data_IF_694598455081
#
_entry.id   IF_694598455081
#
_cell.length_a   1.000
_cell.length_b   1.000
_cell.length_c   1.000
_cell.angle_alpha   90.00
_cell.angle_beta   90.00
_cell.angle_gamma   90.00
#
_symmetry.space_group_name_H-M   'P 1'
#
loop_
_entity.id
_entity.type
_entity.pdbx_description
1 polymer ?
#
# COMPACT_ATOMS: atom_id res chain seq x y z
N UNK A 1 18.18 -11.26 11.75
CA UNK A 1 17.66 -11.19 10.37
C UNK A 1 17.57 -12.63 10.01
N UNK A 2 16.13 -12.77 9.32
CA UNK A 2 15.50 -14.05 8.93
C UNK A 2 16.05 -14.02 7.54
N UNK A 3 17.18 -14.97 7.31
CA UNK A 3 17.93 -15.39 6.02
C UNK A 3 16.84 -14.90 4.80
N UNK A 4 16.36 -13.67 4.20
CA UNK A 4 15.33 -13.87 3.58
C UNK A 4 16.26 -13.69 1.57
N UNK A 5 15.32 -14.45 1.04
CA UNK A 5 15.40 -14.94 -0.38
C UNK A 5 15.76 -14.17 -1.40
N UNK A 6 16.28 -14.09 -3.10
CA UNK A 6 15.95 -13.56 -3.91
C UNK A 6 15.36 -14.62 -4.65
N UNK A 7 14.40 -14.14 -5.07
CA UNK A 7 13.38 -15.23 -6.15
C UNK A 7 13.89 -15.74 -7.49
N UNK A 8 14.51 -16.99 -7.37
CA UNK A 8 15.10 -17.12 -8.53
C UNK A 8 14.42 -17.10 -10.22
N UNK A 9 15.11 -16.39 -11.50
CA UNK A 9 14.85 -16.40 -11.93
C UNK A 9 13.55 -15.14 -12.40
N UNK A 10 13.60 -14.52 -11.61
CA UNK A 10 12.89 -12.98 -12.13
C UNK A 10 13.26 -11.97 -11.55
N UNK A 11 14.48 -11.97 -10.94
CA UNK A 11 15.78 -11.18 -10.35
C UNK A 11 16.96 -11.27 -10.59
N UNK A 12 17.44 -11.15 -12.05
CA UNK A 12 18.74 -11.45 -11.64
C UNK A 12 19.97 -10.90 -10.85
N UNK A 13 20.01 -11.47 -10.05
CA UNK A 13 20.95 -11.72 -8.67
C UNK A 13 21.93 -12.29 -8.99
N UNK A 14 23.20 -12.01 -9.01
CA UNK A 14 24.34 -13.47 -9.04
C UNK A 14 24.80 -12.81 -7.59
N UNK A 15 25.50 -13.83 -7.02
CA UNK A 15 26.24 -14.66 -6.07
C UNK A 15 27.33 -13.46 -5.64
N UNK A 16 27.96 -12.78 -5.91
CA UNK A 16 28.89 -12.04 -6.20
C UNK A 16 28.19 -10.09 -5.87
N UNK A 17 27.09 -10.04 -5.59
CA UNK A 17 25.88 -8.98 -5.41
C UNK A 17 26.23 -8.14 -4.25
N UNK A 18 27.04 -7.53 -4.00
CA UNK A 18 27.26 -6.20 -2.82
C UNK A 18 26.06 -6.12 -2.25
N UNK A 19 26.12 -6.35 -0.62
CA UNK A 19 24.74 -6.34 -0.14
C UNK A 19 23.96 -4.76 -0.17
N UNK A 20 24.02 -4.02 -0.80
CA UNK A 20 23.39 -2.52 -1.14
C UNK A 20 22.50 -3.18 -2.75
N UNK A 21 22.68 -3.81 -3.95
CA UNK A 21 22.08 -4.13 -4.47
C UNK A 21 21.06 -5.48 -4.17
N UNK A 22 21.73 -6.49 -3.23
CA UNK A 22 20.50 -7.31 -3.06
C UNK A 22 19.41 -6.88 -2.00
N UNK A 23 19.84 -5.62 -1.12
CA UNK A 23 19.09 -5.20 -0.60
C UNK A 23 17.59 -4.64 -1.80
N UNK A 24 18.27 -3.44 -2.50
CA UNK A 24 17.56 -3.07 -3.70
C UNK A 24 16.34 -4.16 -3.99
N UNK A 25 17.13 -4.91 -4.90
CA UNK A 25 16.13 -6.45 -5.22
C UNK A 25 15.45 -7.06 -4.05
N UNK A 26 15.54 -7.17 -3.36
CA UNK A 26 14.30 -7.44 -2.06
C UNK A 26 13.29 -6.51 -1.88
N UNK A 27 13.58 -5.46 -2.08
CA UNK A 27 12.64 -4.10 -1.74
C UNK A 27 11.57 -4.31 -2.67
N UNK A 28 12.33 -4.10 -3.93
CA UNK A 28 11.56 -4.30 -5.35
C UNK A 28 10.57 -5.54 -5.76
N UNK A 29 11.34 -6.14 -5.11
CA UNK A 29 10.16 -7.92 -4.83
C UNK A 29 9.29 -7.98 -4.11
N UNK A 30 9.60 -7.26 -2.92
CA UNK A 30 8.05 -6.87 -2.14
C UNK A 30 7.40 -6.28 -2.78
N UNK A 31 7.74 -4.94 -3.48
CA UNK A 31 6.89 -4.22 -4.49
C UNK A 31 6.41 -4.51 -5.04
N UNK A 32 6.43 -6.04 -6.11
CA UNK A 32 5.96 -6.87 -7.06
C UNK A 32 5.13 -7.74 -6.28
N UNK A 33 5.00 -8.73 -5.06
CA UNK A 33 5.18 -9.23 -4.25
C UNK A 33 3.13 -8.52 -4.37
N UNK A 34 3.70 -7.35 -3.43
CA UNK A 34 2.49 -6.85 -2.91
C UNK A 34 1.63 -5.99 -3.82
N UNK A 35 1.86 -5.64 -5.27
CA UNK A 35 1.54 -5.41 -6.45
C UNK A 35 0.68 -6.65 -6.94
N UNK A 36 1.13 -7.56 -7.34
CA UNK A 36 0.90 -8.48 -7.46
C UNK A 36 -0.42 -9.46 -7.00
N UNK A 37 -0.13 -9.41 -5.34
CA UNK A 37 -1.83 -9.39 -4.69
C UNK A 37 -2.79 -8.49 -4.79
N UNK A 38 -3.07 -7.48 -5.08
CA UNK A 38 -3.34 -6.53 -5.45
C UNK A 38 -4.21 -6.11 -7.05
N UNK A 39 -3.31 -6.79 -7.87
CA UNK A 39 -3.71 -7.13 -9.23
C UNK A 39 -4.22 -8.35 -9.67
N UNK A 40 -4.37 -9.32 -8.69
CA UNK A 40 -5.22 -10.53 -8.55
C UNK A 40 -6.67 -10.36 -8.18
N UNK A 41 -6.37 -9.49 -6.71
CA UNK A 41 -8.25 -8.69 -5.77
C UNK A 41 -9.07 -7.98 -6.94
N UNK A 42 -8.10 -6.99 -7.43
CA UNK A 42 -8.74 -6.39 -8.90
C UNK A 42 -8.97 -6.89 -10.15
N UNK A 43 -8.39 -8.33 -10.62
CA UNK A 43 -9.03 -9.00 -11.61
C UNK A 43 -8.51 -7.84 -12.48
N UNK A 44 -7.30 -7.09 -12.51
CA UNK A 44 -6.88 -6.42 -13.86
C UNK A 44 -6.49 -7.39 -14.79
N UNK A 45 -7.04 -6.70 -15.83
CA UNK A 45 -6.73 -7.33 -17.03
C UNK A 45 -5.30 -7.33 -17.21
N UNK A 46 -4.40 -8.46 -17.93
CA UNK A 46 -3.22 -7.88 -17.91
C UNK A 46 -2.50 -7.17 -19.10
N UNK A 47 -3.98 -6.71 -20.24
CA UNK A 47 -3.49 -5.38 -21.00
C UNK A 47 -3.45 -4.10 -20.20
N UNK A 48 -3.83 -4.02 -18.62
CA UNK A 48 -4.27 -2.84 -18.11
C UNK A 48 -2.69 -2.79 -17.28
N UNK A 49 -2.15 -3.62 -16.89
CA UNK A 49 -1.15 -3.92 -15.71
C UNK A 49 -0.03 -3.70 -16.64
N UNK A 50 0.93 -2.69 -16.79
CA UNK A 50 1.94 -2.58 -17.72
C UNK A 50 3.41 -2.65 -16.57
N UNK A 51 3.27 -3.67 -15.46
CA UNK A 51 4.41 -4.08 -15.19
C UNK A 51 4.66 -4.78 -15.99
N UNK A 52 5.93 -5.00 -16.08
CA UNK A 52 6.37 -6.44 -16.88
C UNK A 52 7.04 -7.61 -16.59
N UNK A 53 6.93 -7.40 -15.09
CA UNK A 53 7.33 -8.73 -14.18
C UNK A 53 6.37 -9.22 -13.22
N UNK A 54 5.18 -8.47 -13.69
CA UNK A 54 3.66 -8.51 -12.56
C UNK A 54 3.25 -10.41 -13.44
N UNK A 55 2.60 -10.24 -14.43
CA UNK A 55 2.83 -11.86 -15.09
C UNK A 55 3.13 -13.11 -14.67
N UNK A 56 4.35 -13.06 -14.23
CA UNK A 56 5.06 -13.87 -13.94
C UNK A 56 4.94 -14.10 -12.19
N UNK A 57 5.05 -12.56 -11.44
CA UNK A 57 5.04 -12.44 -9.80
C UNK A 57 3.46 -13.06 -9.72
N UNK A 58 2.70 -12.54 -10.49
CA UNK A 58 0.94 -13.09 -10.49
C UNK A 58 0.73 -14.82 -10.09
N UNK A 59 1.40 -15.39 -11.17
CA UNK A 59 0.85 -17.04 -10.93
C UNK A 59 1.88 -17.17 -9.76
N UNK A 60 2.69 -16.69 -9.19
CA UNK A 60 3.75 -17.10 -7.56
C UNK A 60 3.09 -16.75 -7.08
N UNK A 61 1.89 -15.83 -6.65
CA UNK A 61 1.99 -15.14 -5.91
C UNK A 61 0.01 -16.43 -6.11
N UNK A 62 -0.63 -16.34 -6.53
CA UNK A 62 -1.86 -17.09 -6.93
C UNK A 62 -1.25 -18.82 -6.28
N UNK A 63 -0.34 -19.40 -6.93
CA UNK A 63 0.30 -20.43 -5.93
C UNK A 63 0.49 -20.30 -4.45
N UNK A 64 1.45 -19.09 -3.99
CA UNK A 64 1.79 -19.40 -2.50
C UNK A 64 0.29 -18.97 -1.78
N UNK A 65 -1.00 -18.17 -1.73
CA UNK A 65 -2.29 -18.32 -1.55
C UNK A 65 -2.50 -19.96 -1.07
N UNK A 66 -2.62 -20.29 -2.24
CA UNK A 66 -3.20 -21.67 -2.10
C UNK A 66 -2.13 -23.24 -1.73
N UNK A 67 -0.51 -22.56 -1.53
CA UNK A 67 0.75 -23.50 -1.14
C UNK A 67 0.68 -23.99 0.32
N UNK A 68 0.42 -25.15 0.65
CA UNK A 68 0.63 -25.69 1.65
C UNK A 68 1.85 -26.47 2.13
N UNK A 69 2.73 -26.52 1.25
CA UNK A 69 3.45 -27.59 0.93
C UNK A 69 4.79 -26.53 2.21
N UNK A 70 4.62 -25.54 2.12
CA UNK A 70 6.04 -24.23 3.10
C UNK A 70 7.05 -24.68 2.55
N UNK A 71 7.95 -24.44 3.33
CA UNK A 71 9.35 -24.82 2.82
C UNK A 71 10.19 -25.71 1.67
N UNK A 72 8.64 -27.06 1.81
CA UNK A 72 9.58 -28.32 1.08
C UNK A 72 8.16 -27.99 -0.19
N UNK A 73 8.23 -26.85 -0.66
CA UNK A 73 7.54 -26.62 -2.15
C UNK A 73 8.48 -26.72 -3.49
N UNK A 74 7.60 -27.67 -4.40
CA UNK A 74 8.32 -28.28 -5.92
C UNK A 74 8.72 -26.89 -6.41
N UNK A 75 7.97 -25.77 -6.09
CA UNK A 75 8.28 -24.55 -6.92
C UNK A 75 9.30 -23.69 -6.31
N UNK A 76 10.36 -23.48 -7.18
CA UNK A 76 11.46 -22.75 -6.69
C UNK A 76 11.16 -21.14 -6.38
N UNK A 77 10.50 -21.19 -6.56
CA UNK A 77 10.01 -19.71 -6.36
C UNK A 77 9.23 -19.28 -5.54
N UNK A 78 8.70 -20.48 -4.76
CA UNK A 78 7.64 -19.77 -3.89
C UNK A 78 8.16 -19.47 -2.52
N UNK A 79 9.42 -20.94 -1.95
CA UNK A 79 9.91 -20.47 -0.76
C UNK A 79 10.12 -19.31 -0.01
N UNK A 80 10.81 -18.54 -1.11
CA UNK A 80 11.33 -16.87 -1.01
C UNK A 80 10.08 -15.86 -1.07
N UNK A 81 9.56 -15.98 -2.16
CA UNK A 81 7.84 -14.99 -2.27
C UNK A 81 7.71 -15.30 -0.69
N UNK A 82 7.18 -16.65 -0.42
CA UNK A 82 6.16 -16.86 0.57
C UNK A 82 6.90 -16.46 1.71
N UNK A 83 8.20 -16.43 2.20
CA UNK A 83 8.78 -15.89 3.39
C UNK A 83 8.86 -14.24 3.29
N UNK A 84 9.31 -14.19 2.03
CA UNK A 84 9.09 -12.09 1.69
C UNK A 84 7.91 -11.79 2.36
N UNK A 85 6.82 -12.58 1.84
CA UNK A 85 5.28 -12.02 1.91
C UNK A 85 4.93 -11.65 3.77
N UNK A 86 5.54 -13.32 4.14
CA UNK A 86 5.42 -13.92 5.71
C UNK A 86 6.29 -12.79 6.42
N UNK A 87 7.36 -12.29 6.25
CA UNK A 87 8.13 -11.25 6.74
C UNK A 87 7.35 -9.92 6.96
N UNK A 88 7.23 -9.15 5.68
CA UNK A 88 6.06 -8.32 5.72
C UNK A 88 5.03 -7.61 6.69
N UNK A 89 4.21 -8.73 6.39
CA UNK A 89 3.32 -8.99 7.76
C UNK A 89 3.50 -9.03 8.75
N UNK A 90 4.40 -10.25 9.12
CA UNK A 90 5.26 -10.16 10.55
C UNK A 90 6.10 -9.20 11.00
N UNK A 91 6.45 -8.19 10.36
CA UNK A 91 7.93 -7.73 10.39
C UNK A 91 7.24 -6.35 11.72
N UNK A 92 7.54 -5.97 12.54
CA UNK A 92 7.32 -5.22 13.66
C UNK A 92 7.77 -3.74 13.43
N UNK A 93 8.95 -4.20 12.84
CA UNK A 93 10.26 -2.96 12.83
C UNK A 93 9.86 -2.10 11.70
N UNK A 94 9.94 -0.69 12.82
CA UNK A 94 9.65 0.21 11.65
C UNK A 94 10.66 0.77 10.74
N UNK A 95 12.18 0.33 11.29
CA UNK A 95 13.39 0.46 10.57
C UNK A 95 14.01 -0.14 9.48
N UNK A 96 13.18 -1.65 9.22
CA UNK A 96 13.20 -2.45 8.88
C UNK A 96 13.63 -2.41 7.58
N UNK A 97 14.78 -2.97 6.88
CA UNK A 97 15.07 -1.80 5.29
C UNK A 97 15.18 -2.72 4.37
N UNK A 98 14.12 -4.00 4.62
CA UNK A 98 12.96 -4.48 2.99
C UNK A 98 12.08 -4.01 3.16
N UNK A 99 10.83 -3.47 4.46
CA UNK A 99 9.96 -3.00 4.57
C UNK A 99 9.31 -1.89 4.66
N UNK A 100 10.56 -1.01 5.05
CA UNK A 100 10.40 0.54 5.67
C UNK A 100 9.13 0.96 4.11
N UNK A 101 10.05 0.68 2.63
CA UNK A 101 9.22 1.06 1.48
C UNK A 101 8.27 1.17 1.28
N UNK A 102 7.78 -0.24 1.67
CA UNK A 102 6.44 -0.95 1.18
C UNK A 102 5.25 0.10 2.87
N UNK A 103 5.72 0.01 3.78
CA UNK A 103 5.03 0.32 4.95
C UNK A 103 4.85 1.65 4.59
N UNK A 104 5.88 2.74 4.25
CA UNK A 104 5.91 4.38 3.63
C UNK A 104 4.49 4.08 2.97
N UNK A 105 5.02 3.54 1.73
CA UNK A 105 4.27 3.13 0.88
C UNK A 105 1.86 3.42 0.67
N UNK A 106 2.31 2.31 1.53
CA UNK A 106 0.77 1.85 1.90
C UNK A 106 -0.18 2.50 3.64
N UNK A 107 0.94 3.13 4.44
CA UNK A 107 0.70 3.71 5.43
C UNK A 107 1.17 4.88 5.90
N UNK A 108 2.70 4.96 6.02
CA UNK A 108 3.08 6.52 6.14
C UNK A 108 2.76 7.26 5.35
N UNK A 109 2.60 7.72 3.85
CA UNK A 109 2.15 8.53 3.24
C UNK A 109 0.85 8.93 3.39
N UNK A 110 -0.28 8.11 4.30
CA UNK A 110 -1.63 8.98 4.43
C UNK A 110 -1.76 9.40 5.83
N UNK A 111 -0.92 9.27 6.55
CA UNK A 111 -0.67 10.39 7.69
C UNK A 111 -1.02 11.41 7.80
N UNK A 112 -2.19 12.05 8.65
CA UNK A 112 -2.79 13.21 8.65
C UNK A 112 -2.08 14.14 9.07
N UNK A 113 -2.18 15.31 8.93
CA UNK A 113 -1.35 16.49 9.68
C UNK A 113 -1.62 16.58 10.73
N UNK A 114 -0.53 16.54 11.36
CA UNK A 114 0.09 17.51 12.81
C UNK A 114 -0.40 18.60 13.39
N UNK A 115 -1.48 18.84 14.16
CA UNK A 115 -1.20 20.22 15.01
C UNK A 115 -1.31 20.54 16.60
N UNK A 116 -0.67 21.15 16.87
CA UNK A 116 0.41 21.47 18.32
C UNK A 116 -1.25 22.47 18.76
N UNK A 117 -1.64 21.63 19.19
CA UNK A 117 -2.84 22.53 20.76
C UNK A 117 -3.57 23.11 19.91
N UNK A 118 -4.62 22.97 18.94
CA UNK A 118 -5.85 23.99 19.08
C UNK A 118 -7.48 23.56 19.52
N UNK A 119 -7.50 24.46 20.52
CA UNK A 119 -8.38 24.20 21.75
C UNK A 119 -9.69 24.44 20.82
N UNK A 120 -10.58 23.11 20.19
CA UNK A 120 -11.66 22.60 19.48
C UNK A 120 -12.68 22.84 19.99
N UNK A 121 -13.66 23.17 19.83
CA UNK A 121 -14.95 23.02 20.40
C UNK A 121 -15.94 21.78 19.17
N UNK A 122 -15.16 20.63 19.13
CA UNK A 122 -16.17 19.39 18.66
C UNK A 122 -16.10 18.87 19.78
N UNK A 123 -17.43 17.92 19.49
CA UNK A 123 -17.59 16.76 19.93
C UNK A 123 -17.51 15.31 20.14
N UNK A 124 -16.39 15.46 18.85
CA UNK A 124 -15.95 14.44 18.50
C UNK A 124 -14.24 14.23 18.44
N UNK A 125 -13.95 12.96 18.39
CA UNK A 125 -12.21 13.24 18.37
C UNK A 125 -11.66 11.66 17.44
N UNK A 126 -11.14 11.50 16.02
CA UNK A 126 -11.16 10.66 15.56
C UNK A 126 -9.68 10.17 15.94
N UNK A 127 -8.96 8.62 15.55
CA UNK A 127 -7.90 8.02 15.59
C UNK A 127 -7.35 8.65 14.53
N UNK A 128 -5.84 8.23 14.78
CA UNK A 128 -4.69 8.55 13.87
C UNK A 128 -5.21 7.46 12.55
N UNK A 129 -5.39 5.90 12.94
CA UNK A 129 -5.87 5.28 12.40
C UNK A 129 -6.89 5.80 11.10
N UNK A 130 -7.98 6.06 11.65
CA UNK A 130 -9.68 6.07 11.18
C UNK A 130 -9.13 7.65 9.91
N UNK A 131 -8.24 8.33 10.59
CA UNK A 131 -8.11 9.32 9.34
C UNK A 131 -6.71 9.73 8.47
N UNK A 132 -6.61 8.04 8.64
CA UNK A 132 -5.44 7.87 7.67
C UNK A 132 -6.32 6.95 6.80
N UNK A 133 -7.46 6.21 7.09
CA UNK A 133 -7.94 5.62 6.24
C UNK A 133 -8.98 6.40 5.24
N UNK A 134 -9.31 7.75 5.95
CA UNK A 134 -10.18 8.90 4.76
C UNK A 134 -9.52 9.45 3.81
N UNK A 135 -8.20 9.64 4.36
CA UNK A 135 -6.93 10.57 3.26
C UNK A 135 -6.97 9.59 2.46
N UNK A 136 -6.37 8.00 2.69
CA UNK A 136 -6.59 7.19 1.88
C UNK A 136 -7.56 6.92 0.71
N UNK A 137 -8.81 6.86 1.17
CA UNK A 137 -9.97 6.66 0.58
C UNK A 137 -9.96 7.79 -0.75
N UNK A 138 -9.62 9.12 -0.19
CA UNK A 138 -9.77 10.24 -0.77
C UNK A 138 -8.73 10.49 -1.97
N UNK A 139 -7.30 9.80 -1.63
CA UNK A 139 -6.16 10.19 -2.12
C UNK A 139 -6.55 9.24 -3.91
N UNK A 140 -6.86 7.65 -3.47
CA UNK A 140 -7.59 6.64 -4.52
C UNK A 140 -8.49 7.34 -5.39
N UNK A 141 -9.48 8.12 -4.67
CA UNK A 141 -10.88 8.36 -5.70
C UNK A 141 -9.68 9.44 -6.48
N UNK A 142 -8.83 10.53 -6.09
CA UNK A 142 -8.45 11.27 -6.81
C UNK A 142 -7.62 11.29 -7.96
N UNK A 143 -6.97 10.14 -7.69
CA UNK A 143 -5.80 9.81 -8.17
C UNK A 143 -6.34 8.21 -9.60
N UNK A 144 -7.44 8.14 -9.07
CA UNK A 144 -7.96 6.67 -10.40
C UNK A 144 -7.56 5.55 -10.39
N UNK A 145 -6.33 5.40 -9.74
CA UNK A 145 -5.86 4.20 -9.78
C UNK A 145 -5.64 3.96 -8.27
N UNK A 146 -5.54 2.72 -8.07
CA UNK A 146 -5.32 2.04 -6.46
C UNK A 146 -4.09 1.31 -5.93
N UNK A 147 -3.24 1.36 -7.45
CA UNK A 147 -1.94 1.10 -7.00
C UNK A 147 -1.01 1.68 -6.00
N UNK A 148 -0.90 1.06 -4.54
CA UNK A 148 -0.38 2.11 -3.73
C UNK A 148 1.18 1.67 -4.19
N UNK A 149 1.40 0.64 -4.49
CA UNK A 149 3.08 -0.29 -4.47
C UNK A 149 4.00 0.63 -5.43
N UNK A 150 3.48 1.15 -6.18
CA UNK A 150 4.12 2.29 -7.51
C UNK A 150 4.16 3.86 -6.62
N UNK A 151 5.29 3.77 -5.99
CA UNK A 151 6.08 5.07 -5.19
C UNK A 151 6.08 6.03 -6.58
N UNK A 152 5.97 5.88 -7.62
CA UNK A 152 6.93 7.10 -8.77
C UNK A 152 5.03 7.68 -9.43
N UNK A 153 4.12 6.76 -9.33
CA UNK A 153 3.10 7.18 -10.42
C UNK A 153 2.55 8.11 -10.15
N UNK A 154 2.49 8.97 -11.17
CA UNK A 154 2.54 10.86 -11.88
C UNK A 154 1.14 11.18 -10.84
N UNK A 155 0.77 11.86 -10.19
CA UNK A 155 -0.31 12.13 -9.31
C UNK A 155 -0.47 11.88 -8.48
N UNK A 156 -0.16 10.66 -7.85
CA UNK A 156 -0.24 10.17 -6.53
C UNK A 156 -0.08 11.05 -5.54
N UNK A 157 1.36 11.60 -5.47
CA UNK A 157 2.07 12.39 -4.74
C UNK A 157 1.04 13.41 -4.03
N UNK A 158 0.48 14.38 -5.64
CA UNK A 158 -0.59 15.32 -5.76
C UNK A 158 -1.71 15.52 -4.66
N UNK A 159 -2.40 13.65 -5.34
CA UNK A 159 -3.46 13.22 -5.00
C UNK A 159 -3.91 13.30 -3.38
N UNK A 160 -2.58 12.62 -3.06
CA UNK A 160 -2.78 12.39 -0.94
C UNK A 160 -2.78 13.44 -0.67
N UNK A 161 -1.39 14.78 -0.65
CA UNK A 161 -1.00 16.02 -0.62
C UNK A 161 -2.75 17.07 -0.62
N UNK A 162 -3.30 16.85 -1.64
CA UNK A 162 -4.71 17.25 -1.69
C UNK A 162 -5.50 16.95 -0.46
N UNK A 163 -5.61 15.36 -0.75
CA UNK A 163 -6.09 14.94 0.64
C UNK A 163 -6.21 15.10 1.86
N UNK A 164 -4.79 15.04 2.33
CA UNK A 164 -3.96 15.56 3.71
C UNK A 164 -4.83 16.95 4.12
N UNK A 165 -4.50 17.78 3.29
CA UNK A 165 -5.30 19.25 3.35
C UNK A 165 -6.55 19.66 3.44
N UNK A 166 -7.41 18.84 3.18
CA UNK A 166 -8.44 18.96 2.74
C UNK A 166 -9.14 18.30 4.36
N UNK A 167 -8.75 17.08 4.46
CA UNK A 167 -8.59 15.95 5.43
C UNK A 167 -8.48 17.35 6.97
N UNK A 168 -7.62 17.92 6.83
CA UNK A 168 -7.12 18.48 8.20
C UNK A 168 -8.05 20.04 8.30
N UNK A 169 -8.29 20.57 7.34
CA UNK A 169 -9.09 21.61 7.07
C UNK A 169 -10.63 21.59 7.24
N UNK A 170 -11.18 19.81 7.18
CA UNK A 170 -12.68 19.95 7.64
C UNK A 170 -12.91 19.40 9.27
N UNK A 171 -11.26 18.75 9.50
CA UNK A 171 -11.39 17.67 10.81
C UNK A 171 -11.14 19.29 11.65
N UNK A 172 -10.35 19.99 11.55
CA UNK A 172 -9.80 21.19 12.29
C UNK A 172 -11.31 22.24 12.72
N UNK A 173 -12.33 21.95 11.73
CA UNK A 173 -13.37 22.88 11.51
C UNK A 173 -15.01 22.25 11.69
N UNK A 174 -15.29 21.29 11.53
CA UNK A 174 -15.89 20.13 11.81
C UNK A 174 -16.33 20.34 13.75
N UNK A 175 -17.58 20.79 14.29
CA UNK A 175 -17.97 20.47 15.54
C UNK A 175 -18.51 19.12 15.98
N UNK A 176 -19.15 18.53 14.67
CA UNK A 176 -19.49 16.85 14.79
C UNK A 176 -19.37 16.26 13.86
N UNK A 177 -19.25 15.00 14.40
CA UNK A 177 -18.99 13.62 13.76
C UNK A 177 -19.86 13.50 11.81
N UNK A 178 -20.91 14.15 12.25
CA UNK A 178 -22.11 14.15 10.75
C UNK A 178 -21.48 15.34 10.12
N UNK A 179 -21.17 16.55 10.71
CA UNK A 179 -20.51 17.69 9.43
C UNK A 179 -19.34 17.10 9.10
N UNK A 180 -18.63 16.48 9.76
CA UNK A 180 -17.24 15.70 9.55
C UNK A 180 -17.52 15.09 8.17
N UNK A 181 -17.93 13.65 8.02
CA UNK A 181 -18.30 12.88 6.88
C UNK A 181 -19.14 13.38 5.77
N UNK A 182 -20.06 14.02 6.35
CA UNK A 182 -20.58 15.07 5.17
C UNK A 182 -19.56 15.78 4.57
N UNK A 183 -18.74 16.56 4.82
CA UNK A 183 -17.87 17.39 3.95
C UNK A 183 -16.96 16.36 3.06
N UNK A 184 -16.42 15.40 4.33
CA UNK A 184 -15.40 14.42 3.27
C UNK A 184 -16.21 13.60 2.29
N UNK A 185 -17.50 13.45 2.40
CA UNK A 185 -18.24 12.68 1.11
C UNK A 185 -18.35 13.39 -0.27
N UNK A 186 -18.46 15.14 0.49
CA UNK A 186 -18.55 16.01 -0.73
C UNK A 186 -17.47 16.03 -1.61
N UNK A 187 -16.16 15.11 -0.88
CA UNK A 187 -14.74 16.10 -1.74
C UNK A 187 -14.54 15.02 -2.98
N UNK A 188 -15.34 14.29 -4.01
CA UNK A 188 -15.58 13.95 -4.95
C UNK A 188 -16.56 14.33 -6.35
N UNK A 189 -17.76 14.75 -5.24
CA UNK A 189 -18.95 15.39 -6.08
C UNK A 189 -18.70 16.51 -6.77
N UNK A 190 -18.33 15.98 -8.90
CA UNK A 190 -19.09 16.75 -9.28
C UNK A 190 -19.62 15.18 -9.70
N UNK A 191 -19.19 14.25 -10.21
CA UNK A 191 -20.09 12.88 -10.87
C UNK A 191 -20.85 11.45 -10.30
N UNK A 192 -20.56 11.26 -9.12
CA UNK A 192 -21.89 10.47 -7.97
C UNK A 192 -21.05 9.05 -7.86
N UNK A 193 -19.83 8.86 -7.80
CA UNK A 193 -19.16 8.10 -6.94
C UNK A 193 -18.76 7.61 -5.45
N UNK A 194 -19.75 7.03 -5.30
CA UNK A 194 -19.87 6.88 -4.01
C UNK A 194 -19.01 6.33 -2.78
N UNK A 195 -18.43 6.49 -1.93
CA UNK A 195 -17.16 6.64 -1.19
C UNK A 195 -17.06 4.65 -0.79
N UNK A 196 -18.51 3.74 -0.55
CA UNK A 196 -18.64 2.77 0.37
C UNK A 196 -17.28 1.75 -0.79
N UNK A 197 -17.46 1.85 -1.58
CA UNK A 197 -16.17 1.22 -2.22
C UNK A 197 -15.07 0.46 -1.65
N UNK A 198 -14.49 1.78 -1.21
CA UNK A 198 -13.44 1.75 -0.73
C UNK A 198 -13.02 1.52 1.39
N UNK A 199 -14.36 1.24 1.65
CA UNK A 199 -14.37 0.72 3.21
C UNK A 199 -13.77 -0.64 3.28
N UNK A 200 -13.73 -1.46 2.14
CA UNK A 200 -13.76 -2.94 2.46
C UNK A 200 -12.09 -3.39 2.17
N UNK A 201 -10.97 -2.42 2.06
CA UNK A 201 -9.72 -3.30 1.72
C UNK A 201 -8.86 -3.08 2.81
#
# INVERSE_FOLDING_TARGET
MKNLEVIPGIFNVTDDSDGVVRMHTLKEQLRLLLHSEWCLFLRTPLTICTDPHCPKIRNVFRHIVNCTAGMNCKLPQCPPAKQLVFHFYSCEDQQCPVCDTMRFALEKRFYPIERDGEDTNRDFNLTMEERCDVIRAMALLTAGTPDLTNLHLPGMEHAIRCAKYFEDNVYAKANSLDQYACQIANYAMPNGQSLDKYWSL
#
